data_IF_981830601247
#
_entry.id   IF_981830601247
#
_cell.length_a   1.000
_cell.length_b   1.000
_cell.length_c   1.000
_cell.angle_alpha   90.00
_cell.angle_beta   90.00
_cell.angle_gamma   90.00
#
_symmetry.space_group_name_H-M   'P 1'
#
loop_
_entity.id
_entity.type
_entity.pdbx_description
1 polymer ?
#
# COMPACT_ATOMS: atom_id res chain seq x y z
N UNK A 1 -50.94 -10.75 -19.45
CA UNK A 1 -49.98 -11.74 -19.15
C UNK A 1 -48.82 -12.03 -17.75
N UNK A 2 -49.22 -11.94 -16.42
CA UNK A 2 -49.67 -13.61 -15.85
C UNK A 2 -48.56 -14.33 -15.55
N UNK A 3 -47.88 -15.03 -14.62
CA UNK A 3 -48.24 -14.76 -13.30
C UNK A 3 -47.18 -14.95 -12.65
N UNK A 4 -47.58 -14.90 -11.04
CA UNK A 4 -47.33 -15.19 -9.97
C UNK A 4 -48.09 -16.30 -9.34
N UNK A 5 -47.53 -16.69 -7.85
CA UNK A 5 -46.53 -16.65 -7.10
C UNK A 5 -45.97 -18.23 -6.94
N UNK A 6 -45.86 -18.58 -5.85
CA UNK A 6 -46.19 -18.48 -4.55
C UNK A 6 -44.60 -18.91 -3.56
N UNK A 7 -44.85 -19.14 -2.13
CA UNK A 7 -43.66 -19.24 -1.05
C UNK A 7 -44.46 -20.48 -0.42
N UNK A 8 -43.17 -21.39 0.53
CA UNK A 8 -43.80 -22.15 1.16
C UNK A 8 -43.69 -21.58 2.95
N UNK A 9 -44.07 -22.22 4.06
CA UNK A 9 -44.42 -21.93 5.06
C UNK A 9 -44.43 -22.83 5.93
N UNK A 10 -44.12 -22.32 7.21
CA UNK A 10 -43.50 -22.96 8.50
C UNK A 10 -42.17 -23.34 9.19
N UNK A 11 -41.01 -23.65 10.31
CA UNK A 11 -42.77 -23.89 11.61
C UNK A 11 -42.70 -23.33 12.85
N UNK A 12 -43.58 -23.42 14.06
CA UNK A 12 -43.55 -22.71 15.42
C UNK A 12 -42.39 -22.98 15.85
N UNK A 13 -42.28 -22.42 16.94
CA UNK A 13 -42.39 -22.74 18.18
C UNK A 13 -42.66 -21.38 19.10
N UNK A 14 -43.73 -21.73 20.03
CA UNK A 14 -43.56 -20.52 21.10
C UNK A 14 -43.33 -21.38 22.33
N UNK A 15 -42.43 -21.52 23.19
CA UNK A 15 -42.23 -21.69 24.77
C UNK A 15 -43.01 -20.61 25.50
N UNK A 16 -43.81 -21.60 26.28
CA UNK A 16 -44.64 -20.68 27.37
C UNK A 16 -44.61 -21.48 28.91
N UNK A 17 -43.74 -20.96 29.44
CA UNK A 17 -43.89 -21.09 31.29
C UNK A 17 -43.66 -19.91 31.93
N UNK A 18 -45.11 -19.55 32.03
CA UNK A 18 -46.16 -20.42 33.78
C UNK A 18 -45.53 -19.37 34.60
N UNK A 19 -45.83 -18.73 35.15
CA UNK A 19 -45.98 -17.77 35.85
C UNK A 19 -47.00 -18.55 36.89
N UNK A 20 -45.78 -18.73 38.44
CA UNK A 20 -46.46 -19.31 39.70
C UNK A 20 -45.77 -18.79 40.96
N UNK A 21 -46.99 -18.35 41.31
CA UNK A 21 -47.11 -17.62 43.16
C UNK A 21 -47.88 -18.36 44.06
N UNK A 22 -47.12 -19.03 44.90
CA UNK A 22 -47.40 -19.50 46.06
C UNK A 22 -47.03 -18.69 47.22
N UNK A 23 -47.26 -18.65 48.79
CA UNK A 23 -47.11 -17.33 49.39
C UNK A 23 -46.12 -17.77 50.69
N UNK A 24 -46.15 -16.78 51.67
CA UNK A 24 -45.06 -16.32 52.40
C UNK A 24 -45.87 -17.23 53.80
N UNK A 25 -44.61 -17.39 55.10
CA UNK A 25 -45.35 -17.95 56.78
C UNK A 25 -43.89 -17.88 57.11
N UNK A 26 -43.99 -18.00 57.78
CA UNK A 26 -42.98 -17.73 58.82
C UNK A 26 -42.11 -18.09 59.85
N UNK A 27 -40.51 -18.19 60.08
CA UNK A 27 -40.08 -18.70 61.39
C UNK A 27 -38.35 -18.48 61.33
N UNK A 28 -38.08 -17.91 62.31
CA UNK A 28 -36.71 -17.11 62.41
C UNK A 28 -35.70 -18.23 63.25
N UNK A 29 -34.88 -18.68 62.94
CA UNK A 29 -33.62 -19.25 63.99
C UNK A 29 -32.67 -18.20 63.94
N UNK A 30 -32.19 -17.47 64.76
CA UNK A 30 -30.91 -16.82 64.79
C UNK A 30 -29.54 -17.93 65.47
N UNK A 31 -28.62 -17.27 64.48
CA UNK A 31 -26.95 -17.71 64.84
C UNK A 31 -26.21 -17.36 63.91
N UNK A 32 -25.18 -16.61 65.25
CA UNK A 32 -23.58 -16.82 64.41
C UNK A 32 -23.31 -16.06 63.59
N UNK A 33 -22.90 -14.95 63.46
CA UNK A 33 -21.29 -14.69 63.05
C UNK A 33 -20.32 -15.15 62.61
N UNK A 34 -19.69 -14.11 61.76
CA UNK A 34 -18.24 -14.33 60.91
C UNK A 34 -18.02 -14.27 59.38
N UNK A 35 -18.90 -13.18 58.36
CA UNK A 35 -18.45 -13.15 57.33
C UNK A 35 -17.12 -12.09 57.06
N UNK A 36 -16.29 -12.65 55.94
CA UNK A 36 -15.20 -11.47 55.55
C UNK A 36 -15.24 -10.32 56.01
N UNK A 37 -14.81 -9.47 56.48
CA UNK A 37 -14.50 -7.97 56.07
C UNK A 37 -14.08 -7.89 54.93
N UNK A 38 -15.05 -7.45 54.25
CA UNK A 38 -14.85 -6.23 52.69
C UNK A 38 -14.02 -5.26 52.89
N UNK A 39 -13.00 -5.16 53.17
CA UNK A 39 -11.53 -3.98 53.55
C UNK A 39 -11.80 -3.09 51.72
N UNK A 40 -12.64 -2.22 52.02
CA UNK A 40 -12.93 -1.24 50.99
C UNK A 40 -12.05 -0.25 51.90
N UNK A 41 -10.55 -0.47 50.71
CA UNK A 41 -9.64 0.41 50.55
C UNK A 41 -9.77 1.55 50.42
N UNK A 42 -9.92 2.59 51.36
CA UNK A 42 -9.92 3.68 50.89
C UNK A 42 -9.79 4.84 50.38
N UNK A 43 -10.30 5.14 49.58
CA UNK A 43 -10.19 6.48 48.23
C UNK A 43 -9.53 7.07 49.02
N UNK A 44 -8.29 7.58 48.85
CA UNK A 44 -7.25 8.64 49.22
C UNK A 44 -7.74 9.82 47.87
N UNK A 45 -8.37 10.97 48.15
CA UNK A 45 -8.88 12.04 47.43
C UNK A 45 -7.62 12.78 47.07
N UNK A 46 -7.55 13.00 45.46
CA UNK A 46 -6.61 13.46 44.71
C UNK A 46 -6.75 14.79 45.04
N UNK A 47 -6.06 15.68 44.68
CA UNK A 47 -5.88 17.02 44.61
C UNK A 47 -6.01 18.00 43.33
N UNK A 48 -6.68 19.01 43.61
CA UNK A 48 -6.91 19.86 42.08
C UNK A 48 -6.04 20.02 41.48
N UNK A 49 -4.65 20.32 42.63
CA UNK A 49 -3.41 20.23 41.53
C UNK A 49 -2.90 19.18 41.02
N UNK A 50 -3.24 17.89 41.56
CA UNK A 50 -2.33 16.74 40.85
C UNK A 50 -3.35 16.46 39.69
N UNK A 51 -4.77 16.76 39.37
CA UNK A 51 -5.35 16.38 38.47
C UNK A 51 -5.29 17.64 37.28
N UNK A 52 -4.67 18.76 37.80
CA UNK A 52 -4.54 19.45 36.33
C UNK A 52 -3.05 18.85 36.10
N UNK A 53 -2.05 18.53 36.70
CA UNK A 53 -0.46 18.17 36.19
C UNK A 53 -0.89 16.47 35.52
N UNK A 54 -1.44 15.99 36.29
CA UNK A 54 -1.92 14.77 35.65
C UNK A 54 -2.32 14.90 34.31
N UNK A 55 -3.19 15.96 34.03
CA UNK A 55 -3.87 16.38 32.23
C UNK A 55 -2.95 17.08 31.48
N UNK A 56 -1.79 17.55 31.75
CA UNK A 56 -0.63 17.95 31.88
C UNK A 56 0.23 17.24 30.86
N UNK A 57 0.21 16.39 31.72
CA UNK A 57 0.92 15.59 31.30
C UNK A 57 0.43 14.51 30.34
N UNK A 58 -0.08 13.95 30.69
CA UNK A 58 -1.43 13.22 29.40
C UNK A 58 -1.16 14.10 28.45
N UNK A 59 -1.49 15.39 28.64
CA UNK A 59 -1.68 16.15 27.04
C UNK A 59 -0.13 16.48 26.30
N UNK A 60 0.77 16.44 26.97
CA UNK A 60 1.97 16.51 26.32
C UNK A 60 2.37 15.63 26.22
N UNK A 61 2.27 14.21 26.59
CA UNK A 61 2.69 12.80 25.93
C UNK A 61 1.73 12.66 24.66
N UNK A 62 0.92 12.85 24.90
CA UNK A 62 -0.30 12.73 23.78
C UNK A 62 0.14 13.15 22.47
N UNK A 63 0.65 14.87 22.94
CA UNK A 63 0.82 15.82 21.75
C UNK A 63 2.17 15.38 21.12
N UNK A 64 3.46 14.98 22.30
CA UNK A 64 4.28 14.25 21.03
C UNK A 64 4.35 12.41 20.57
N UNK A 65 3.47 11.77 21.00
CA UNK A 65 3.01 10.65 20.31
C UNK A 65 2.20 11.17 18.95
N UNK A 66 1.69 11.78 18.74
CA UNK A 66 1.31 12.07 17.32
C UNK A 66 1.85 13.05 16.39
N UNK A 67 2.79 13.71 16.60
CA UNK A 67 4.53 14.36 16.38
C UNK A 67 4.83 13.16 15.59
N UNK A 68 5.53 12.08 16.51
CA UNK A 68 6.38 10.98 16.14
C UNK A 68 5.04 9.92 15.04
N UNK A 69 3.97 9.86 15.26
CA UNK A 69 2.94 9.24 14.07
C UNK A 69 3.04 9.63 12.49
N UNK A 70 2.73 11.05 13.18
CA UNK A 70 3.20 11.78 11.80
C UNK A 70 4.42 11.83 10.76
N UNK A 71 5.56 12.03 11.50
CA UNK A 71 6.64 12.16 10.83
C UNK A 71 6.97 10.35 10.08
N UNK A 72 6.44 9.49 11.15
CA UNK A 72 6.67 8.07 10.28
C UNK A 72 5.80 7.83 9.25
N UNK A 73 4.83 8.28 9.17
CA UNK A 73 3.37 8.11 8.29
C UNK A 73 4.51 8.95 6.51
N UNK A 74 4.66 9.85 7.25
CA UNK A 74 5.46 10.63 5.89
C UNK A 74 6.56 10.37 5.10
N UNK A 75 7.24 9.47 6.29
CA UNK A 75 8.65 8.44 5.87
C UNK A 75 7.90 7.41 4.85
N UNK A 76 6.95 7.11 5.10
CA UNK A 76 6.29 5.47 4.46
C UNK A 76 6.06 5.98 3.24
N UNK A 77 5.40 7.10 3.11
CA UNK A 77 4.86 7.39 1.35
C UNK A 77 5.54 7.62 0.05
N UNK A 78 7.03 8.08 0.77
CA UNK A 78 7.61 7.83 -0.64
C UNK A 78 8.46 6.68 -0.97
N UNK A 79 9.07 5.70 -0.25
CA UNK A 79 8.83 4.56 -0.50
C UNK A 79 8.39 4.07 -1.10
N UNK A 80 6.87 4.25 -1.34
CA UNK A 80 5.77 3.04 -2.50
C UNK A 80 5.64 4.07 -3.88
N UNK A 81 6.08 5.04 -3.84
CA UNK A 81 6.83 5.99 -4.82
C UNK A 81 7.40 5.31 -5.21
N UNK A 82 8.91 5.20 -4.72
CA UNK A 82 9.96 5.12 -5.62
C UNK A 82 10.17 3.50 -5.37
N UNK A 83 9.26 2.30 -5.07
CA UNK A 83 9.40 1.10 -5.16
C UNK A 83 8.39 0.94 -6.77
N UNK A 84 7.21 1.54 -6.80
CA UNK A 84 6.79 1.92 -8.05
C UNK A 84 7.47 2.49 -9.29
N UNK A 85 8.21 3.19 -9.32
CA UNK A 85 9.14 3.81 -9.97
C UNK A 85 10.31 3.03 -10.22
N UNK A 86 10.52 1.97 -9.44
CA UNK A 86 11.54 0.77 -9.53
C UNK A 86 11.11 -0.12 -10.46
N UNK A 87 10.11 -0.68 -10.07
CA UNK A 87 9.33 -2.20 -10.81
C UNK A 87 8.95 -1.29 -12.19
N UNK A 88 8.31 -0.23 -12.06
CA UNK A 88 8.58 0.04 -14.14
C UNK A 88 10.05 0.13 -14.85
N UNK A 89 10.79 0.75 -13.87
CA UNK A 89 12.45 0.75 -14.57
C UNK A 89 12.64 -0.25 -14.88
N UNK A 90 12.52 -1.09 -13.90
CA UNK A 90 13.22 -2.59 -14.04
C UNK A 90 12.38 -3.56 -15.06
N UNK A 91 11.20 -3.19 -15.12
CA UNK A 91 10.37 -4.04 -16.24
C UNK A 91 10.98 -3.70 -17.65
N UNK A 92 11.20 -1.96 -17.73
CA UNK A 92 11.64 -1.62 -18.66
C UNK A 92 12.84 -2.34 -19.74
N UNK A 93 13.77 -2.45 -18.66
CA UNK A 93 14.92 -2.22 -18.72
C UNK A 93 15.04 -3.67 -18.98
N UNK A 94 14.65 -4.97 -18.40
CA UNK A 94 14.75 -6.06 -18.85
C UNK A 94 13.70 -6.24 -20.23
N UNK A 95 13.12 -5.44 -20.07
CA UNK A 95 12.50 -5.96 -21.90
C UNK A 95 13.37 -5.34 -22.68
N UNK A 96 14.10 -4.42 -22.96
CA UNK A 96 15.05 -3.62 -23.48
C UNK A 96 16.48 -4.40 -23.68
N UNK A 97 16.41 -5.20 -22.92
CA UNK A 97 17.92 -6.67 -22.50
C UNK A 97 17.43 -7.23 -23.15
N UNK A 98 16.41 -8.11 -23.07
CA UNK A 98 16.48 -9.21 -23.47
C UNK A 98 15.93 -9.49 -25.54
N UNK A 99 16.15 -8.24 -25.79
CA UNK A 99 16.16 -7.97 -27.61
C UNK A 99 17.66 -8.50 -27.51
N UNK A 100 17.49 -8.76 -28.78
CA UNK A 100 18.90 -9.05 -29.20
C UNK A 100 19.17 -7.65 -29.49
N UNK A 101 21.03 -7.38 -29.48
CA UNK A 101 21.79 -6.04 -30.06
C UNK A 101 21.52 -4.97 -31.39
N UNK A 102 20.86 -3.88 -31.15
CA UNK A 102 20.28 -2.78 -32.11
C UNK A 102 21.33 -2.04 -32.10
N UNK A 103 21.79 -1.39 -32.82
CA UNK A 103 22.31 -0.20 -32.76
C UNK A 103 21.59 1.18 -32.33
N UNK A 104 21.91 2.47 -32.43
CA UNK A 104 20.86 3.89 -32.13
C UNK A 104 20.48 4.39 -33.26
N UNK A 105 20.75 3.50 -34.80
CA UNK A 105 20.63 4.19 -35.81
C UNK A 105 19.28 3.13 -36.61
N UNK A 106 19.03 2.06 -36.08
CA UNK A 106 17.52 0.98 -36.30
C UNK A 106 16.52 2.15 -36.40
N UNK A 107 15.69 1.82 -37.45
CA UNK A 107 14.85 2.15 -38.00
C UNK A 107 13.57 1.88 -37.12
N UNK A 108 13.13 2.50 -36.17
CA UNK A 108 12.04 2.13 -35.02
C UNK A 108 10.68 2.00 -35.68
N UNK A 109 9.94 1.02 -35.57
CA UNK A 109 8.87 0.55 -35.77
C UNK A 109 8.04 1.70 -35.08
N UNK A 110 6.59 1.45 -35.64
CA UNK A 110 5.37 2.42 -34.98
C UNK A 110 5.18 2.15 -33.59
N UNK A 111 4.88 0.77 -33.24
CA UNK A 111 4.51 0.12 -32.33
C UNK A 111 5.49 -0.53 -31.40
N UNK A 112 5.39 -0.57 -29.89
CA UNK A 112 6.29 -1.43 -29.67
C UNK A 112 6.58 -2.91 -29.28
N UNK A 113 5.13 -3.64 -30.11
CA UNK A 113 5.13 -4.65 -29.92
C UNK A 113 5.80 -5.43 -31.42
N UNK A 114 6.14 -4.14 -32.08
CA UNK A 114 6.91 -4.78 -33.54
C UNK A 114 8.24 -4.81 -32.88
N UNK A 115 8.76 -4.31 -31.58
CA UNK A 115 10.29 -3.84 -31.62
C UNK A 115 11.66 -5.29 -31.36
N UNK A 116 12.29 -5.66 -32.45
CA UNK A 116 12.89 -7.00 -32.43
C UNK A 116 13.90 -6.58 -31.79
N UNK A 117 14.63 -5.53 -31.36
CA UNK A 117 16.60 -4.88 -31.14
C UNK A 117 16.30 -4.04 -30.23
N UNK A 118 17.43 -3.72 -29.55
CA UNK A 118 17.95 -2.89 -28.32
C UNK A 118 17.44 -1.35 -29.24
N UNK A 119 18.11 -1.08 -30.42
CA UNK A 119 18.05 0.30 -30.88
C UNK A 119 16.58 0.83 -31.29
N UNK A 120 15.82 0.30 -31.54
CA UNK A 120 13.93 0.49 -31.55
C UNK A 120 13.70 1.54 -30.21
N UNK A 121 14.00 0.92 -29.28
CA UNK A 121 13.89 1.46 -28.17
C UNK A 121 14.30 3.01 -27.80
N UNK A 122 15.27 3.77 -28.89
CA UNK A 122 15.48 5.01 -28.61
C UNK A 122 14.63 5.79 -28.51
N UNK A 123 14.59 6.89 -28.26
CA UNK A 123 13.32 8.08 -27.80
C UNK A 123 11.87 7.47 -27.06
N UNK A 124 11.85 6.19 -27.00
CA UNK A 124 10.72 5.50 -26.46
C UNK A 124 10.39 6.46 -25.17
N UNK A 125 9.61 6.79 -25.66
CA UNK A 125 8.50 7.83 -24.81
C UNK A 125 7.06 7.82 -24.32
N UNK A 126 6.30 8.21 -22.98
CA UNK A 126 5.05 7.53 -22.59
C UNK A 126 4.10 8.37 -21.97
N UNK A 127 3.21 8.88 -22.40
CA UNK A 127 1.73 9.69 -21.38
C UNK A 127 1.37 8.77 -20.48
N UNK A 128 1.56 7.84 -19.30
CA UNK A 128 1.25 7.53 -18.17
C UNK A 128 1.56 5.84 -18.83
N UNK A 129 1.54 4.97 -18.35
CA UNK A 129 2.88 3.39 -17.99
C UNK A 129 1.55 2.69 -19.24
N UNK A 130 1.72 2.22 -20.44
CA UNK A 130 1.31 1.46 -21.05
C UNK A 130 1.80 0.05 -21.28
N UNK A 131 1.30 -1.12 -21.59
CA UNK A 131 1.50 -1.74 -21.58
C UNK A 131 2.50 -2.64 -23.37
N UNK A 132 3.15 -3.84 -23.64
CA UNK A 132 3.31 -3.89 -25.26
C UNK A 132 2.59 -3.48 -26.04
N UNK A 133 1.75 -3.88 -25.93
CA UNK A 133 -0.11 -3.05 -27.09
C UNK A 133 -0.55 -1.73 -27.27
N UNK A 134 0.31 -1.06 -26.05
CA UNK A 134 -0.61 0.14 -25.96
C UNK A 134 -1.60 0.41 -24.99
N UNK A 135 -2.00 -0.35 -24.27
CA UNK A 135 -3.27 -0.27 -23.14
C UNK A 135 -2.70 0.47 -22.07
N UNK A 136 -3.58 1.47 -21.28
CA UNK A 136 -2.82 1.96 -20.25
C UNK A 136 -3.11 1.04 -18.80
N UNK A 137 -2.21 0.80 -18.04
CA UNK A 137 -2.17 0.22 -16.89
C UNK A 137 -3.06 1.50 -15.95
N UNK A 138 -3.88 0.34 -15.12
CA UNK A 138 -4.25 1.18 -14.53
C UNK A 138 -4.00 1.75 -12.78
N UNK A 139 -3.57 2.89 -12.61
CA UNK A 139 -3.48 3.51 -11.22
C UNK A 139 -1.71 4.41 -11.55
N UNK A 140 -1.05 3.25 -12.94
CA UNK A 140 0.35 4.06 -13.02
C UNK A 140 0.43 5.17 -14.15
N UNK A 141 -1.05 6.20 -14.53
CA UNK A 141 -1.38 7.34 -15.31
C UNK A 141 -0.20 8.26 -14.60
N UNK A 142 -0.08 8.29 -13.56
CA UNK A 142 0.66 9.41 -13.22
C UNK A 142 2.40 9.38 -13.08
N UNK A 143 2.80 8.13 -13.90
CA UNK A 143 4.43 7.59 -13.97
C UNK A 143 4.44 7.90 -15.68
N UNK A 144 5.53 8.01 -16.25
CA UNK A 144 5.92 8.01 -17.57
C UNK A 144 7.20 7.54 -17.55
N UNK A 145 7.68 6.70 -18.38
CA UNK A 145 9.15 6.12 -19.06
C UNK A 145 9.54 7.04 -20.14
N UNK A 146 10.62 6.77 -20.44
CA UNK A 146 11.70 7.51 -21.21
C UNK A 146 12.72 6.57 -21.29
N UNK A 147 13.41 6.31 -22.49
CA UNK A 147 14.70 5.36 -23.25
C UNK A 147 15.21 6.03 -24.05
N UNK A 148 16.80 6.09 -23.88
CA UNK A 148 17.26 5.99 -24.10
C UNK A 148 18.65 5.45 -24.73
N UNK A 149 19.05 5.51 -26.13
CA UNK A 149 20.18 4.31 -26.43
C UNK A 149 20.76 5.47 -27.11
N UNK A 150 22.15 5.44 -26.66
CA UNK A 150 23.34 6.27 -26.68
C UNK A 150 24.75 4.95 -27.03
N UNK A 151 25.40 5.23 -28.92
CA UNK A 151 26.72 4.73 -28.74
C UNK A 151 27.26 5.19 -27.80
N UNK A 152 28.20 4.40 -26.92
CA UNK A 152 28.79 4.52 -25.73
C UNK A 152 30.36 3.82 -25.96
N UNK A 153 31.53 4.53 -25.69
CA UNK A 153 32.84 3.44 -25.74
C UNK A 153 33.10 3.07 -24.02
N UNK A 154 33.46 1.48 -24.23
CA UNK A 154 33.69 1.28 -22.80
C UNK A 154 35.38 1.06 -23.27
N UNK A 155 36.25 0.48 -22.15
CA UNK A 155 37.45 0.43 -22.04
C UNK A 155 37.85 -0.78 -23.29
N UNK A 156 38.80 -0.82 -23.95
CA UNK A 156 38.92 -1.94 -25.33
C UNK A 156 37.69 -1.64 -25.91
N UNK A 157 36.46 -1.40 -25.95
CA UNK A 157 35.21 -1.80 -26.59
C UNK A 157 35.23 -0.08 -27.37
N UNK A 158 35.00 0.28 -28.96
CA UNK A 158 34.65 1.15 -29.42
C UNK A 158 32.77 1.25 -29.43
N UNK A 159 32.40 2.61 -29.29
CA UNK A 159 31.37 2.97 -29.23
C UNK A 159 30.22 2.94 -30.20
N UNK A 160 30.76 1.95 -31.56
CA UNK A 160 30.20 1.51 -32.50
C UNK A 160 30.14 -0.02 -32.06
N UNK A 161 30.57 -0.50 -31.53
CA UNK A 161 29.93 -2.22 -30.91
C UNK A 161 29.34 -1.34 -29.58
N UNK A 162 29.31 -1.15 -28.38
CA UNK A 162 28.77 -1.24 -27.32
C UNK A 162 27.84 0.54 -27.10
N UNK A 163 26.63 -0.19 -26.81
CA UNK A 163 25.61 1.20 -26.31
C UNK A 163 25.34 0.86 -25.22
N UNK A 164 25.02 2.61 -24.47
CA UNK A 164 24.07 2.29 -23.30
C UNK A 164 22.57 3.13 -22.99
N UNK A 165 22.44 2.20 -22.45
CA UNK A 165 20.66 2.01 -22.36
C UNK A 165 20.54 2.69 -21.07
N UNK A 166 19.39 3.95 -20.97
CA UNK A 166 18.86 4.74 -19.64
C UNK A 166 17.73 5.16 -20.03
N UNK A 167 16.90 4.36 -18.70
CA UNK A 167 15.48 4.57 -18.36
C UNK A 167 15.03 4.80 -17.46
N UNK A 168 14.56 6.49 -18.04
CA UNK A 168 14.39 7.52 -17.14
C UNK A 168 12.79 7.21 -16.69
N UNK A 169 12.33 6.57 -15.54
CA UNK A 169 10.70 6.87 -15.01
C UNK A 169 10.87 8.38 -14.37
N UNK A 170 9.84 9.02 -14.43
CA UNK A 170 9.45 10.51 -13.55
C UNK A 170 7.89 10.57 -13.55
N UNK A 171 7.65 10.81 -12.37
CA UNK A 171 6.19 10.73 -11.79
C UNK A 171 5.67 12.18 -11.37
N UNK A 172 3.89 12.30 -11.84
CA UNK A 172 3.91 13.57 -11.90
C UNK A 172 4.09 14.70 -10.88
N UNK A 173 4.81 14.46 -9.12
CA UNK A 173 5.18 15.34 -8.39
C UNK A 173 7.06 16.00 -9.23
N UNK A 174 6.95 15.49 -9.74
CA UNK A 174 8.24 15.94 -9.93
C UNK A 174 10.03 14.37 -9.82
N UNK A 175 9.65 13.77 -8.84
CA UNK A 175 10.22 12.66 -8.45
C UNK A 175 11.46 11.96 -9.86
N UNK A 176 12.16 11.82 -10.31
CA UNK A 176 13.02 10.86 -11.38
C UNK A 176 13.85 9.79 -10.58
N UNK A 177 13.59 8.59 -11.30
CA UNK A 177 14.28 7.27 -11.54
C UNK A 177 15.31 7.39 -12.56
N UNK A 178 16.54 6.88 -12.76
CA UNK A 178 16.89 6.17 -13.84
C UNK A 178 17.88 5.17 -13.56
N UNK A 179 17.86 4.16 -14.30
CA UNK A 179 18.19 2.79 -14.29
C UNK A 179 18.97 3.52 -15.73
N UNK A 180 20.51 2.55 -15.83
CA UNK A 180 21.51 2.50 -16.55
C UNK A 180 22.16 1.43 -17.44
N UNK A 181 22.04 0.38 -18.13
CA UNK A 181 22.22 -1.13 -18.52
C UNK A 181 23.60 -0.32 -19.58
N UNK A 182 24.23 -1.13 -19.97
CA UNK A 182 25.38 -1.08 -21.16
C UNK A 182 25.01 -2.77 -21.59
N UNK A 183 25.06 -2.74 -23.25
CA UNK A 183 25.35 -3.97 -23.90
C UNK A 183 26.34 -3.32 -25.35
N UNK A 184 26.90 -4.80 -25.35
CA UNK A 184 28.09 -4.71 -26.08
C UNK A 184 27.89 -5.69 -27.45
N UNK A 185 27.77 -5.53 -28.86
CA UNK A 185 27.83 -6.16 -29.69
C UNK A 185 28.16 -7.45 -29.50
N UNK A 186 27.54 -9.09 -29.75
CA UNK A 186 28.01 -10.17 -29.87
C UNK A 186 29.34 -11.01 -30.88
#
# INVERSE_FOLDING_TARGET
MAASPPAPVGHRSRASISSSAIPAAPGAPSMSTGGPALSIKRMAGVTLVELIIAIVIVGTALAGLVAAYNRANAASADPLIAQQMLAIAETMMEEVMLKPYGGQQTVKPANRADYTEVGHYNGYATTGIVDVGGNPIAGLARYNVQVSVDPAALTNVAATDAVRIRVLVTQASGQNLQLTGWRTKP
#
